data_IF_838010073122
#
_entry.id   IF_838010073122
#
_cell.length_a   1.000
_cell.length_b   1.000
_cell.length_c   1.000
_cell.angle_alpha   90.00
_cell.angle_beta   90.00
_cell.angle_gamma   90.00
#
_symmetry.space_group_name_H-M   'P 1'
#
loop_
_entity.id
_entity.type
_entity.pdbx_description
1 polymer ?
#
# COMPACT_ATOMS: atom_id res chain seq x y z
N UNK A 1 2.47 51.88 -75.90
CA UNK A 1 3.63 51.65 -75.81
C UNK A 1 3.54 50.07 -75.12
N UNK A 2 3.25 48.94 -75.29
CA UNK A 2 4.57 47.67 -75.52
C UNK A 2 5.35 47.26 -74.07
N UNK A 3 5.01 45.51 -74.16
CA UNK A 3 4.83 45.28 -74.59
C UNK A 3 5.55 43.85 -73.51
N UNK A 4 4.82 42.54 -73.19
CA UNK A 4 5.20 41.63 -72.26
C UNK A 4 6.59 41.04 -72.70
N UNK A 5 7.48 40.81 -71.37
CA UNK A 5 8.24 39.19 -71.38
C UNK A 5 8.63 38.43 -70.25
N UNK A 6 8.24 37.65 -70.34
CA UNK A 6 8.88 36.64 -69.14
C UNK A 6 9.78 35.89 -69.29
N UNK A 7 10.33 35.69 -68.13
CA UNK A 7 11.18 34.69 -68.10
C UNK A 7 11.33 33.22 -66.71
N UNK A 8 11.33 32.71 -67.04
CA UNK A 8 10.86 31.14 -65.98
C UNK A 8 12.58 30.78 -65.85
N UNK A 9 12.45 30.17 -64.25
CA UNK A 9 13.75 29.60 -64.10
C UNK A 9 12.97 28.53 -62.63
N UNK A 10 13.26 27.81 -62.75
CA UNK A 10 12.90 26.48 -62.06
C UNK A 10 14.36 26.45 -60.79
N UNK A 11 13.79 26.49 -59.56
CA UNK A 11 14.75 26.05 -58.64
C UNK A 11 14.11 25.16 -57.47
N UNK A 12 14.15 23.81 -58.00
CA UNK A 12 14.45 22.44 -57.04
C UNK A 12 14.21 22.48 -55.68
N UNK A 13 13.19 21.58 -55.51
CA UNK A 13 12.52 20.68 -54.63
C UNK A 13 13.42 20.21 -53.41
N UNK A 14 13.94 20.54 -52.69
CA UNK A 14 14.89 19.82 -51.68
C UNK A 14 14.31 19.02 -50.75
N UNK A 15 13.65 17.82 -51.10
CA UNK A 15 12.81 16.86 -49.98
C UNK A 15 13.74 16.79 -48.85
N UNK A 16 13.92 17.51 -47.80
CA UNK A 16 14.00 16.89 -46.44
C UNK A 16 13.42 15.82 -46.05
N UNK A 17 14.40 14.75 -46.12
CA UNK A 17 14.08 13.33 -45.67
C UNK A 17 13.89 13.54 -44.07
N UNK A 18 12.90 13.11 -43.89
CA UNK A 18 12.83 13.58 -42.06
C UNK A 18 13.19 12.05 -41.68
N UNK A 19 14.25 11.46 -41.51
CA UNK A 19 14.50 10.24 -40.64
C UNK A 19 13.95 10.19 -39.18
N UNK A 20 12.35 9.85 -39.27
CA UNK A 20 11.45 9.75 -38.40
C UNK A 20 12.45 8.65 -38.07
N UNK A 21 13.46 8.50 -36.75
CA UNK A 21 13.89 7.82 -35.89
C UNK A 21 12.92 7.26 -34.43
N UNK A 22 12.16 6.11 -35.13
CA UNK A 22 11.29 5.66 -33.99
C UNK A 22 12.01 5.07 -32.88
N UNK A 23 12.78 6.16 -31.82
CA UNK A 23 12.96 5.44 -30.82
C UNK A 23 11.99 5.68 -29.55
N UNK A 24 11.61 4.60 -28.90
CA UNK A 24 10.88 4.53 -28.00
C UNK A 24 10.29 2.91 -27.87
N UNK A 25 11.48 2.28 -27.71
CA UNK A 25 11.86 0.91 -26.94
C UNK A 25 11.12 1.46 -25.24
N UNK A 26 9.72 1.26 -24.71
CA UNK A 26 9.37 1.55 -23.69
C UNK A 26 9.71 0.18 -22.67
N UNK A 27 10.95 0.02 -22.72
CA UNK A 27 11.06 -0.59 -20.99
C UNK A 27 9.82 -0.87 -20.57
N UNK A 28 9.23 -2.04 -20.70
CA UNK A 28 8.13 -2.70 -19.70
C UNK A 28 9.11 -2.95 -18.26
N UNK A 29 8.35 -1.90 -17.63
CA UNK A 29 9.07 -1.62 -15.96
C UNK A 29 8.55 -2.81 -15.84
N UNK A 30 8.79 -3.83 -15.03
CA UNK A 30 8.67 -4.76 -14.44
C UNK A 30 8.08 -4.81 -13.27
N UNK A 31 7.03 -4.46 -12.71
CA UNK A 31 6.64 -4.41 -11.52
C UNK A 31 7.29 -5.16 -10.34
N UNK A 32 7.64 -4.72 -9.32
CA UNK A 32 8.55 -4.83 -7.89
C UNK A 32 7.68 -6.56 -7.77
N UNK A 33 8.39 -7.42 -6.98
CA UNK A 33 7.99 -9.13 -6.85
C UNK A 33 6.66 -9.14 -6.55
N UNK A 34 6.26 -8.71 -5.22
CA UNK A 34 5.18 -8.04 -4.56
C UNK A 34 3.78 -7.48 -5.56
N UNK A 35 3.90 -6.93 -6.59
CA UNK A 35 2.94 -6.52 -7.05
C UNK A 35 2.81 -7.23 -8.51
N UNK A 36 1.87 -7.83 -8.70
CA UNK A 36 1.03 -8.46 -10.53
C UNK A 36 -0.21 -7.63 -10.37
N UNK A 37 -0.30 -7.56 -11.92
CA UNK A 37 -1.87 -6.47 -12.66
C UNK A 37 -2.42 -7.59 -13.68
N UNK A 38 -3.76 -8.58 -12.56
CA UNK A 38 -4.63 -9.28 -13.61
C UNK A 38 -5.63 -8.97 -13.60
N UNK A 39 -6.05 -8.16 -14.98
CA UNK A 39 -7.44 -7.72 -15.41
C UNK A 39 -7.55 -6.51 -14.60
N UNK A 40 -8.51 -6.33 -14.09
CA UNK A 40 -9.13 -5.55 -12.90
C UNK A 40 -8.55 -5.55 -11.45
N UNK A 41 -7.76 -6.33 -11.53
CA UNK A 41 -7.01 -6.93 -10.10
C UNK A 41 -5.69 -6.60 -10.00
N UNK A 42 -5.41 -5.39 -8.91
CA UNK A 42 -3.84 -5.73 -8.27
C UNK A 42 -3.36 -6.45 -7.35
N UNK A 43 -3.24 -7.45 -7.95
CA UNK A 43 -2.32 -8.12 -6.30
C UNK A 43 -1.22 -8.06 -5.72
N UNK A 44 -1.29 -7.83 -4.29
CA UNK A 44 -0.34 -7.62 -3.56
C UNK A 44 0.09 -8.38 -2.52
N UNK A 45 1.24 -8.94 -3.24
CA UNK A 45 1.47 -10.40 -2.04
C UNK A 45 2.90 -9.99 -1.50
N UNK A 46 2.89 -10.03 -0.36
CA UNK A 46 4.58 -9.84 0.36
C UNK A 46 4.97 -11.31 0.72
N UNK A 47 4.23 -12.26 0.59
CA UNK A 47 4.59 -13.79 0.78
C UNK A 47 5.06 -14.63 -0.08
N UNK A 48 4.95 -14.52 -0.71
CA UNK A 48 5.50 -15.57 -2.55
C UNK A 48 6.88 -14.71 -2.63
N UNK A 49 7.91 -15.75 -3.16
CA UNK A 49 7.79 -17.25 -2.68
C UNK A 49 8.81 -16.77 -1.38
N UNK A 50 8.49 -19.08 -0.60
CA UNK A 50 9.45 -18.81 0.29
C UNK A 50 10.50 -18.42 0.83
N UNK A 51 11.58 -18.00 -0.32
CA UNK A 51 12.67 -18.49 -0.51
C UNK A 51 13.66 -16.92 0.39
N UNK A 52 12.55 -16.17 0.81
CA UNK A 52 13.04 -15.17 1.49
C UNK A 52 12.93 -14.87 2.84
N UNK A 53 12.92 -16.13 3.79
CA UNK A 53 13.81 -16.11 4.80
C UNK A 53 15.30 -16.38 4.78
N UNK A 54 15.76 -15.26 5.39
CA UNK A 54 17.29 -15.51 5.79
C UNK A 54 17.51 -16.83 6.31
N UNK A 55 19.05 -17.16 6.48
CA UNK A 55 19.15 -18.54 7.52
C UNK A 55 19.08 -18.22 8.62
N UNK A 56 18.62 -16.92 9.53
CA UNK A 56 18.29 -16.65 10.56
C UNK A 56 16.70 -17.04 10.58
N UNK A 57 16.14 -17.08 9.99
CA UNK A 57 14.56 -17.23 9.84
C UNK A 57 13.65 -15.36 9.68
N UNK A 58 14.99 -14.86 9.51
CA UNK A 58 14.34 -13.18 9.38
C UNK A 58 14.04 -13.14 7.71
N UNK A 59 12.98 -12.66 7.44
CA UNK A 59 12.27 -12.04 6.21
C UNK A 59 13.31 -10.35 5.89
N UNK A 60 13.47 -10.77 4.81
CA UNK A 60 14.07 -9.22 4.05
C UNK A 60 12.86 -8.14 4.25
N UNK A 61 13.11 -7.01 4.40
CA UNK A 61 12.21 -5.53 4.55
C UNK A 61 11.47 -5.75 3.71
N UNK A 62 12.61 -6.12 1.93
CA UNK A 62 11.36 -5.76 0.88
C UNK A 62 9.98 -6.65 0.61
N UNK A 63 10.16 -7.57 1.69
CA UNK A 63 8.64 -8.65 2.22
C UNK A 63 7.48 -8.01 2.95
N UNK A 64 7.86 -7.23 3.04
CA UNK A 64 6.98 -6.11 4.23
C UNK A 64 6.02 -5.11 3.79
N UNK A 65 4.97 -4.54 4.05
CA UNK A 65 4.94 -3.64 3.86
C UNK A 65 5.45 -2.43 3.87
N UNK A 66 6.02 -1.39 3.10
CA UNK A 66 6.82 -0.34 3.53
C UNK A 66 6.60 1.01 3.03
N UNK A 67 7.33 1.87 3.15
CA UNK A 67 6.74 2.94 2.39
C UNK A 67 7.42 3.13 0.87
N UNK A 68 8.57 2.53 0.94
CA UNK A 68 8.44 2.45 -0.90
C UNK A 68 6.91 2.12 -1.78
N UNK A 69 6.28 1.27 -1.13
CA UNK A 69 4.93 0.60 -1.42
C UNK A 69 3.99 1.98 -1.93
N UNK A 70 4.16 2.90 -1.33
CA UNK A 70 2.91 4.13 -1.37
C UNK A 70 2.89 5.03 -2.77
N UNK A 71 4.37 5.06 -3.36
CA UNK A 71 4.27 5.53 -4.75
C UNK A 71 3.90 4.38 -5.76
N UNK A 72 4.05 2.99 -5.49
CA UNK A 72 4.15 2.69 -6.68
C UNK A 72 2.69 1.94 -6.60
N UNK A 73 1.60 1.81 -5.47
CA UNK A 73 0.55 1.81 -5.08
C UNK A 73 -0.44 3.19 -6.42
N UNK A 74 -0.18 4.33 -5.85
CA UNK A 74 -0.14 4.94 -6.84
C UNK A 74 0.32 5.30 -8.59
N UNK A 75 1.30 5.04 -8.98
CA UNK A 75 1.82 4.18 -10.08
C UNK A 75 1.17 3.62 -10.72
N UNK A 76 0.76 2.28 -10.18
CA UNK A 76 0.64 1.44 -10.41
C UNK A 76 -0.87 1.59 -10.88
N UNK A 77 -2.08 2.27 -10.29
CA UNK A 77 -3.60 2.36 -10.50
C UNK A 77 -3.51 3.32 -11.10
N UNK A 78 -2.50 4.79 -11.39
CA UNK A 78 -2.83 5.77 -12.21
C UNK A 78 -2.62 5.11 -13.93
N UNK A 79 -1.61 4.33 -14.14
CA UNK A 79 -0.99 3.21 -15.47
C UNK A 79 -2.59 2.30 -15.72
N UNK A 80 -3.53 1.95 -14.80
CA UNK A 80 -4.59 0.81 -14.79
C UNK A 80 -5.50 1.14 -14.39
N UNK A 81 -6.02 2.41 -14.77
CA UNK A 81 -7.94 2.73 -14.49
C UNK A 81 -9.02 1.87 -14.55
N UNK A 82 -8.46 0.59 -14.95
CA UNK A 82 -9.79 -0.54 -15.25
C UNK A 82 -9.44 -1.23 -13.89
N UNK A 83 -8.62 -0.82 -12.91
CA UNK A 83 -8.34 -1.78 -11.52
C UNK A 83 -9.86 -1.10 -10.83
N UNK A 84 -10.60 -2.04 -10.34
CA UNK A 84 -11.20 -1.71 -9.21
C UNK A 84 -11.35 -2.54 -7.76
N UNK A 85 -10.36 -3.52 -8.07
CA UNK A 85 -9.89 -4.46 -6.52
C UNK A 85 -8.53 -4.31 -6.66
N UNK A 86 -8.47 -4.84 -5.02
CA UNK A 86 -6.72 -4.70 -4.72
C UNK A 86 -7.09 -6.76 -3.92
N UNK A 87 -6.37 -7.35 -4.38
CA UNK A 87 -6.00 -8.66 -3.57
C UNK A 87 -5.10 -8.63 -2.69
N UNK A 88 -4.93 -9.06 -1.43
CA UNK A 88 -3.97 -8.76 -0.31
C UNK A 88 -3.88 -10.37 -0.13
N UNK A 89 -2.32 -10.37 0.11
CA UNK A 89 -1.90 -11.14 1.04
C UNK A 89 -0.43 -10.75 1.76
N UNK A 90 -0.76 -10.71 2.98
CA UNK A 90 0.71 -10.09 3.68
C UNK A 90 0.39 -10.48 5.15
N UNK A 91 1.75 -10.51 6.10
CA UNK A 91 1.73 -10.17 7.53
C UNK A 91 1.81 -8.72 7.51
N UNK A 92 1.96 -7.74 7.16
CA UNK A 92 1.81 -6.71 7.07
C UNK A 92 3.02 -5.98 7.32
N UNK A 93 3.58 -4.90 8.38
CA UNK A 93 4.88 -4.02 7.67
C UNK A 93 4.96 -2.80 8.62
N UNK A 94 5.18 -1.70 7.44
CA UNK A 94 5.02 -0.13 8.53
C UNK A 94 3.80 -0.18 8.36
N UNK A 95 3.43 0.75 9.20
CA UNK A 95 1.46 0.85 9.66
C UNK A 95 1.55 2.32 9.08
N UNK A 96 2.52 2.82 8.92
CA UNK A 96 2.07 4.50 8.23
C UNK A 96 2.30 3.98 7.09
N UNK A 97 2.78 3.20 6.26
CA UNK A 97 2.49 2.78 5.01
C UNK A 97 1.17 2.11 5.01
N UNK A 98 0.75 0.86 5.90
CA UNK A 98 -0.27 0.43 5.76
C UNK A 98 -1.64 1.31 5.37
N UNK A 99 -1.50 2.29 6.01
CA UNK A 99 -3.00 3.57 6.20
C UNK A 99 -3.03 4.72 5.40
N UNK A 100 -1.56 4.79 4.85
CA UNK A 100 -1.46 5.46 3.60
C UNK A 100 -1.96 5.05 2.02
N UNK A 101 -1.41 3.57 1.90
CA UNK A 101 -1.95 2.68 1.28
C UNK A 101 -3.61 2.73 1.49
N UNK A 102 -4.24 2.31 2.33
CA UNK A 102 -6.21 2.49 3.00
C UNK A 102 -6.31 3.78 2.17
N UNK A 103 -5.68 4.58 2.30
CA UNK A 103 -6.14 5.90 1.85
C UNK A 103 -6.27 6.47 0.44
N UNK A 104 -5.34 5.66 0.30
CA UNK A 104 -5.07 5.53 -1.46
C UNK A 104 -6.32 4.60 -1.63
N UNK A 105 -6.60 3.39 -1.04
CA UNK A 105 -7.83 2.24 -1.62
C UNK A 105 -8.87 2.63 -1.75
N UNK A 106 -9.17 4.17 -0.48
CA UNK A 106 -10.34 4.47 -0.23
C UNK A 106 -10.85 5.93 -1.46
N UNK A 107 -9.48 6.15 -1.84
CA UNK A 107 -9.72 7.63 -3.26
C UNK A 107 -10.07 7.17 -4.05
N UNK A 108 -9.65 5.58 -4.47
CA UNK A 108 -10.07 5.01 -5.81
C UNK A 108 -11.37 3.97 -5.57
N UNK A 109 -11.91 4.00 -4.39
CA UNK A 109 -13.36 2.98 -4.10
C UNK A 109 -13.01 1.59 -4.47
N UNK A 110 -11.85 1.03 -4.21
CA UNK A 110 -11.49 -0.21 -4.69
C UNK A 110 -12.21 -1.29 -4.01
N UNK A 111 -12.61 -2.34 -4.49
CA UNK A 111 -12.89 -3.47 -3.30
C UNK A 111 -11.41 -4.36 -2.85
N UNK A 112 -11.62 -5.04 -1.83
CA UNK A 112 -10.77 -5.58 -0.88
C UNK A 112 -11.05 -6.71 -1.05
N UNK A 113 -9.87 -8.05 -1.50
CA UNK A 113 -9.96 -9.34 -1.28
C UNK A 113 -8.57 -10.28 -1.07
N UNK A 114 -8.76 -10.65 0.35
CA UNK A 114 -8.09 -11.71 1.56
C UNK A 114 -7.64 -13.16 0.76
N UNK A 115 -6.62 -13.25 -0.34
CA UNK A 115 -6.15 -14.60 -0.75
C UNK A 115 -5.02 -15.08 -0.19
N UNK A 116 -5.18 -16.28 1.33
CA UNK A 116 -3.69 -15.95 1.78
C UNK A 116 -4.04 -15.62 3.29
N UNK A 117 -3.20 -14.70 3.65
CA UNK A 117 -3.20 -13.77 4.92
C UNK A 117 -3.11 -12.57 4.94
N UNK A 118 -4.07 -11.66 5.78
CA UNK A 118 -3.87 -10.20 6.13
C UNK A 118 -3.44 -9.98 7.45
N UNK A 119 -2.94 -9.91 7.89
CA UNK A 119 -2.39 -9.10 9.72
C UNK A 119 -1.77 -7.96 9.65
N UNK A 120 -1.89 -7.45 10.92
CA UNK A 120 -1.22 -6.14 11.15
C UNK A 120 -1.50 -5.09 10.16
N UNK A 121 -0.69 -4.26 10.11
CA UNK A 121 -0.91 -3.35 8.91
C UNK A 121 -1.59 -3.91 7.70
N UNK A 122 -1.90 -5.13 7.12
CA UNK A 122 -2.32 -5.33 6.11
C UNK A 122 -3.66 -5.09 6.20
N UNK A 123 -4.40 -5.13 7.55
CA UNK A 123 -5.93 -5.21 7.91
C UNK A 123 -6.43 -3.74 8.04
N UNK A 124 -5.39 -2.58 7.52
CA UNK A 124 -5.67 -1.55 7.88
C UNK A 124 -6.27 -1.18 5.86
N UNK A 125 -5.54 -1.69 5.39
CA UNK A 125 -5.73 -1.78 3.63
C UNK A 125 -6.78 -2.49 3.68
N UNK A 126 -6.76 -3.46 3.82
CA UNK A 126 -8.08 -4.75 3.66
C UNK A 126 -9.43 -3.81 4.10
N UNK A 127 -9.65 -2.78 5.02
CA UNK A 127 -10.62 -2.54 5.91
C UNK A 127 -10.82 -1.15 5.37
N UNK A 128 -10.28 -0.26 4.15
CA UNK A 128 -10.25 0.80 2.89
C UNK A 128 -11.41 -0.38 2.05
N UNK A 129 -11.36 -1.02 1.92
CA UNK A 129 -12.17 -1.57 0.75
C UNK A 129 -13.99 -1.32 0.59
N UNK A 130 -14.44 -1.16 0.03
CA UNK A 130 -15.76 -0.62 -0.37
C UNK A 130 -16.50 -2.18 -0.20
N UNK A 131 -16.12 -3.14 -1.04
CA UNK A 131 -16.70 -4.80 -0.31
C UNK A 131 -15.20 -5.52 0.11
N UNK A 132 -15.48 -5.93 1.19
CA UNK A 132 -14.32 -6.84 1.77
C UNK A 132 -14.79 -8.31 1.37
N UNK A 133 -13.69 -9.25 1.17
CA UNK A 133 -14.14 -10.51 1.00
C UNK A 133 -12.74 -11.19 1.17
N UNK A 134 -12.87 -12.12 1.84
CA UNK A 134 -11.70 -13.11 1.43
C UNK A 134 -12.01 -14.93 1.76
N UNK A 135 -11.14 -15.34 0.80
CA UNK A 135 -10.90 -17.08 0.08
C UNK A 135 -11.33 -17.85 1.18
N UNK A 136 -12.01 -18.99 0.88
CA UNK A 136 -11.71 -20.42 2.04
C UNK A 136 -10.60 -20.56 2.48
N UNK A 137 -10.05 -20.61 3.76
CA UNK A 137 -8.86 -20.91 3.99
C UNK A 137 -7.92 -19.50 4.59
N UNK A 138 -8.51 -18.70 3.75
CA UNK A 138 -7.55 -17.35 3.98
C UNK A 138 -8.17 -16.53 5.61
N UNK A 139 -6.85 -16.28 5.96
CA UNK A 139 -7.13 -15.31 7.39
C UNK A 139 -7.10 -14.13 7.93
N UNK A 140 -7.50 -13.63 8.44
CA UNK A 140 -7.41 -11.97 8.64
C UNK A 140 -6.88 -12.42 10.72
N UNK A 141 -5.67 -10.95 10.64
CA UNK A 141 -5.12 -11.59 11.88
C UNK A 141 -5.11 -10.19 12.32
N UNK A 142 -5.20 -10.28 13.59
CA UNK A 142 -5.19 -9.06 14.81
C UNK A 142 -4.27 -9.28 15.81
N UNK A 143 -3.24 -7.94 16.24
CA UNK A 143 -2.68 -8.06 17.42
C UNK A 143 -2.14 -6.10 17.60
N UNK A 144 -1.52 -6.21 18.83
CA UNK A 144 -1.03 -4.92 18.97
C UNK A 144 -0.07 -4.42 18.10
N UNK A 145 0.05 -3.23 18.06
CA UNK A 145 1.01 -2.71 17.33
C UNK A 145 2.24 -2.58 18.50
N UNK A 146 3.40 -2.69 17.66
CA UNK A 146 4.77 -2.48 18.25
C UNK A 146 5.91 -1.70 17.43
N UNK A 147 6.78 -1.21 18.44
CA UNK A 147 8.00 -0.55 17.68
C UNK A 147 8.81 -1.23 17.87
N UNK A 148 9.73 -2.02 16.92
CA UNK A 148 10.72 -2.46 17.51
C UNK A 148 11.79 -1.84 18.24
N UNK A 149 13.09 -2.06 19.27
CA UNK A 149 13.34 -1.41 20.25
C UNK A 149 14.76 -0.29 19.14
N UNK A 150 15.06 -0.82 17.86
CA UNK A 150 15.62 -0.31 16.58
C UNK A 150 15.52 0.40 16.10
N UNK A 151 13.92 0.56 15.86
CA UNK A 151 12.84 1.37 15.11
C UNK A 151 13.00 3.17 16.04
N UNK A 152 12.36 2.43 17.24
CA UNK A 152 12.18 3.22 18.04
C UNK A 152 13.59 4.32 18.42
N UNK A 153 14.88 3.46 18.82
CA UNK A 153 16.30 4.47 18.79
C UNK A 153 16.09 4.98 17.23
N UNK A 154 16.14 4.28 16.30
CA UNK A 154 16.07 4.98 14.99
C UNK A 154 15.37 6.15 15.06
N UNK A 155 14.24 6.46 15.25
CA UNK A 155 13.48 7.52 15.40
C UNK A 155 13.80 8.55 15.95
N UNK A 156 13.95 8.27 16.81
CA UNK A 156 14.78 9.61 17.77
C UNK A 156 16.11 10.01 17.55
N UNK A 157 16.69 9.55 16.79
CA UNK A 157 18.37 9.51 16.67
C UNK A 157 17.81 11.39 15.67
N UNK A 158 17.05 10.01 14.51
CA UNK A 158 16.75 10.81 13.38
C UNK A 158 15.87 12.31 12.98
N UNK A 159 14.75 12.32 14.18
CA UNK A 159 13.96 13.34 14.68
C UNK A 159 14.13 14.18 15.87
N UNK A 160 15.08 13.80 16.97
CA UNK A 160 15.53 14.56 18.04
C UNK A 160 15.80 16.15 18.00
N UNK A 161 16.62 16.68 17.08
CA UNK A 161 16.81 18.09 16.41
C UNK A 161 15.80 18.67 16.17
N UNK A 162 14.38 17.76 14.84
CA UNK A 162 13.15 18.66 14.73
C UNK A 162 12.42 18.90 15.61
N UNK A 163 12.52 17.80 16.59
CA UNK A 163 10.82 17.80 17.48
C UNK A 163 11.59 18.26 19.38
N UNK A 164 12.88 18.93 18.76
CA UNK A 164 13.71 19.53 20.22
C UNK A 164 13.63 18.59 21.39
N UNK A 165 14.34 17.59 21.57
CA UNK A 165 14.42 16.25 22.18
C UNK A 165 15.63 16.27 22.66
N UNK A 166 15.93 16.77 23.42
CA UNK A 166 17.49 17.09 24.04
C UNK A 166 17.51 15.41 24.73
N UNK A 167 16.56 14.93 25.42
CA UNK A 167 16.91 13.21 25.97
C UNK A 167 15.95 12.33 25.34
N UNK A 168 16.42 11.32 25.58
CA UNK A 168 15.28 9.73 25.23
C UNK A 168 14.07 10.01 26.36
N UNK A 169 14.12 10.79 27.15
CA UNK A 169 13.08 11.29 28.20
C UNK A 169 11.78 11.52 27.95
N UNK A 170 12.24 12.95 27.28
CA UNK A 170 11.42 13.86 26.76
C UNK A 170 10.96 12.99 25.31
N UNK A 171 11.81 12.14 24.59
CA UNK A 171 10.83 11.19 23.48
C UNK A 171 10.23 10.70 24.29
N UNK A 172 10.51 9.95 25.52
CA UNK A 172 9.70 8.85 26.09
C UNK A 172 8.35 9.04 26.30
N UNK A 173 8.16 10.54 27.02
CA UNK A 173 6.86 11.47 27.43
C UNK A 173 6.06 11.82 25.85
N UNK A 174 6.47 12.05 25.05
CA UNK A 174 6.07 12.66 23.58
C UNK A 174 5.44 10.74 23.30
N UNK A 175 6.15 9.53 23.31
CA UNK A 175 5.58 8.46 22.67
C UNK A 175 4.62 8.09 23.67
N UNK A 176 4.32 8.39 24.70
CA UNK A 176 3.39 7.75 25.49
C UNK A 176 2.11 8.50 25.20
N UNK A 177 1.90 9.84 24.60
CA UNK A 177 1.22 10.63 24.29
C UNK A 177 0.63 10.42 23.05
N UNK A 178 1.50 10.25 22.01
CA UNK A 178 1.42 9.86 20.72
C UNK A 178 0.76 8.56 20.43
N UNK A 179 1.13 7.31 21.35
CA UNK A 179 0.41 5.93 21.08
C UNK A 179 -1.03 6.00 21.23
N UNK A 180 -1.16 6.78 22.46
CA UNK A 180 -2.70 7.20 22.76
C UNK A 180 -3.46 8.23 21.83
N UNK A 181 -2.69 8.43 20.80
CA UNK A 181 -3.52 9.58 20.24
C UNK A 181 -3.65 8.13 18.59
N UNK A 182 -2.46 7.36 18.66
CA UNK A 182 -2.28 6.69 17.48
C UNK A 182 -3.87 5.73 17.61
N UNK A 183 -3.74 5.13 19.05
CA UNK A 183 -4.76 4.07 19.34
C UNK A 183 -5.96 4.69 19.05
N UNK A 184 -6.40 5.53 19.52
CA UNK A 184 -7.78 6.40 19.20
C UNK A 184 -7.92 6.57 17.89
N UNK A 185 -6.73 6.91 16.89
CA UNK A 185 -6.95 7.21 15.31
C UNK A 185 -7.06 6.06 14.65
N UNK A 186 -6.68 4.96 15.63
CA UNK A 186 -6.68 3.25 14.70
C UNK A 186 -8.19 2.55 15.20
N UNK A 187 -8.72 3.68 16.35
CA UNK A 187 -10.11 2.80 16.66
C UNK A 187 -11.30 3.57 15.76
N UNK A 188 -11.10 4.87 15.89
CA UNK A 188 -11.75 5.46 15.02
C UNK A 188 -12.37 5.35 13.68
N UNK A 189 -10.89 5.08 13.05
CA UNK A 189 -10.80 4.19 11.72
C UNK A 189 -11.60 3.17 11.53
N UNK A 190 -11.29 2.20 12.91
CA UNK A 190 -11.98 0.76 12.23
C UNK A 190 -13.62 1.05 12.57
N UNK A 191 -13.88 1.94 13.50
CA UNK A 191 -15.59 2.35 13.32
C UNK A 191 -15.97 2.91 12.39
N UNK A 192 -15.13 4.04 11.58
CA UNK A 192 -15.62 5.32 10.18
C UNK A 192 -15.65 3.49 8.93
N UNK A 193 -15.05 2.74 9.09
CA UNK A 193 -14.90 1.32 8.27
C UNK A 193 -16.41 0.67 8.70
N UNK A 194 -16.83 1.04 9.40
CA UNK A 194 -18.38 0.16 10.00
C UNK A 194 -17.67 -1.10 10.96
N UNK A 195 -16.61 -1.18 11.41
CA UNK A 195 -16.18 -2.56 12.17
C UNK A 195 -17.22 -2.10 13.58
N UNK A 196 -17.34 -2.96 13.90
CA UNK A 196 -18.26 -2.83 15.83
C UNK A 196 -17.08 -2.63 16.70
N UNK A 197 -17.61 -1.90 17.49
CA UNK A 197 -17.01 -1.25 18.18
C UNK A 197 -16.34 -2.22 19.41
N UNK A 198 -17.02 -3.27 19.99
CA UNK A 198 -16.41 -4.01 21.10
C UNK A 198 -15.64 -4.82 20.43
N UNK A 199 -15.48 -5.29 18.87
CA UNK A 199 -14.51 -6.29 18.33
C UNK A 199 -13.36 -5.45 18.59
N UNK A 200 -13.62 -3.73 17.56
CA UNK A 200 -12.40 -3.26 17.06
C UNK A 200 -11.40 -2.67 18.89
N UNK A 201 -12.33 -2.90 19.99
CA UNK A 201 -11.62 -2.71 21.35
C UNK A 201 -11.17 -4.49 21.69
N UNK A 202 -11.33 -5.16 21.00
CA UNK A 202 -11.08 -6.76 21.44
C UNK A 202 -9.89 -7.10 20.75
N UNK A 203 -9.32 -6.33 19.79
CA UNK A 203 -8.19 -6.27 19.03
C UNK A 203 -6.93 -5.88 19.73
N UNK A 204 -7.09 -4.61 20.64
CA UNK A 204 -6.17 -4.23 21.67
C UNK A 204 -5.60 -5.41 22.69
N UNK A 205 -6.22 -6.75 22.84
CA UNK A 205 -6.20 -7.49 23.81
C UNK A 205 -4.83 -8.06 23.54
N UNK A 206 -4.90 -8.65 22.06
CA UNK A 206 -3.62 -9.53 21.64
C UNK A 206 -2.11 -9.27 21.73
N UNK A 207 -1.41 -9.50 22.54
CA UNK A 207 -0.23 -9.29 22.32
C UNK A 207 0.90 -8.96 20.96
N UNK A 208 1.99 -8.68 21.08
CA UNK A 208 2.22 -8.16 19.34
C UNK A 208 3.13 -9.34 19.34
N UNK A 209 3.34 -10.11 19.82
CA UNK A 209 3.84 -11.50 19.37
C UNK A 209 3.29 -12.71 19.38
N UNK A 210 1.86 -12.01 19.85
CA UNK A 210 0.66 -13.37 19.34
C UNK A 210 -0.27 -12.62 18.56
N UNK A 211 -0.83 -13.67 17.58
CA UNK A 211 -2.11 -13.32 16.68
C UNK A 211 -3.33 -13.90 16.99
N UNK A 212 -4.20 -13.20 17.19
CA UNK A 212 -5.84 -13.45 17.50
C UNK A 212 -6.45 -13.67 15.78
N UNK A 213 -6.78 -15.10 15.32
CA UNK A 213 -7.73 -15.17 14.18
C UNK A 213 -8.95 -15.46 14.48
N UNK A 214 -9.75 -14.27 14.37
CA UNK A 214 -11.35 -14.54 14.43
C UNK A 214 -11.97 -15.39 13.38
N UNK A 215 -13.23 -16.38 13.70
CA UNK A 215 -14.06 -17.06 12.54
C UNK A 215 -14.73 -16.29 11.51
N UNK A 216 -14.20 -16.62 11.02
CA UNK A 216 -15.42 -15.86 9.06
C UNK A 216 -16.41 -15.39 9.56
N UNK A 217 -17.63 -16.40 10.45
CA UNK A 217 -18.88 -15.90 11.12
C UNK A 217 -18.75 -14.64 11.81
N UNK A 218 -17.48 -14.58 12.83
CA UNK A 218 -16.93 -13.66 13.40
C UNK A 218 -16.97 -12.42 12.87
N UNK A 219 -15.54 -12.50 11.82
CA UNK A 219 -14.94 -11.28 10.97
C UNK A 219 -16.75 -10.73 10.47
N UNK A 220 -17.95 -11.38 10.10
CA UNK A 220 -19.20 -11.15 9.30
C UNK A 220 -19.87 -10.31 10.20
N UNK A 221 -19.79 -11.00 11.35
CA UNK A 221 -20.83 -10.53 12.45
C UNK A 221 -20.57 -9.41 12.74
N UNK A 222 -19.00 -8.87 13.06
CA UNK A 222 -18.16 -7.51 13.52
C UNK A 222 -18.22 -6.75 12.51
N UNK A 223 -18.73 -7.19 11.07
CA UNK A 223 -18.59 -5.43 10.14
C UNK A 223 -17.42 -5.38 9.35
N UNK A 224 -16.38 -6.83 10.04
CA UNK A 224 -14.88 -6.65 9.40
C UNK A 224 -14.90 -7.40 7.90
N UNK A 225 -15.89 -8.11 7.37
CA UNK A 225 -16.07 -8.72 6.32
C UNK A 225 -17.58 -8.27 5.36
N UNK A 226 -17.43 -8.09 4.65
CA UNK A 226 -18.86 -7.43 3.68
C UNK A 226 -19.09 -7.72 2.35
N UNK A 227 -19.26 -9.16 2.83
CA UNK A 227 -19.55 -9.65 1.69
C UNK A 227 -21.27 -9.75 0.98
N UNK A 228 -21.68 -8.79 -0.50
CA UNK A 228 -21.91 -8.55 -0.74
C UNK A 228 -22.96 -7.46 -0.66
N UNK A 229 -22.27 -6.12 -1.59
CA UNK A 229 -23.10 -5.26 -1.44
C UNK A 229 -23.80 -4.98 -3.14
#
# INVERSE_FOLDING_TARGET
MSLSFGVKSSLTLATVLCCSVAMGAQARDTLPPKFKVDGQTLIYDTEEPEENTGKDGARAEIWEITEDDIELFRDILAANPAIDRLQLNSGGGSVYAGETIAEIVLEHGLDTWVVGECISACVDIFLAGEGRQMTLGSQIGFHQRDWAPKAVQGYYRRWRKDEDWATPFEFGSWIYRDTQAEVFLHLDYMLDRGVDPEFAIETLKTPPHDIWFPTRLRLIAAGVLREGG
#
